data_IF_902764435632
#
_entry.id   IF_902764435632
#
_cell.length_a   1.000
_cell.length_b   1.000
_cell.length_c   1.000
_cell.angle_alpha   90.00
_cell.angle_beta   90.00
_cell.angle_gamma   90.00
#
_symmetry.space_group_name_H-M   'P 1'
#
loop_
_entity.id
_entity.type
_entity.pdbx_description
1 polymer ?
#
# COMPACT_ATOMS: atom_id res chain seq x y z
N UNK A 1 -1.42 -23.45 2.89
CA UNK A 1 -1.77 -22.78 1.97
C UNK A 1 -1.19 -20.94 2.38
N UNK A 2 -0.12 -20.67 1.18
CA UNK A 2 0.35 -19.59 1.32
C UNK A 2 -1.08 -18.37 1.19
N UNK A 3 -1.10 -17.58 2.19
CA UNK A 3 -1.34 -16.55 1.77
C UNK A 3 -0.89 -15.29 1.28
N UNK A 4 -1.96 -14.44 0.78
CA UNK A 4 -1.88 -13.17 0.05
C UNK A 4 -1.46 -12.26 1.01
N UNK A 5 -0.15 -11.59 0.76
CA UNK A 5 0.64 -10.43 1.08
C UNK A 5 0.28 -9.35 0.99
N UNK A 6 -0.72 -8.64 1.91
CA UNK A 6 -1.03 -7.02 1.28
C UNK A 6 0.13 -5.97 2.41
N UNK A 7 0.12 -5.08 1.45
CA UNK A 7 0.81 -3.81 2.34
C UNK A 7 -0.08 -2.87 1.99
N UNK A 8 -0.57 -1.87 3.28
CA UNK A 8 -1.21 -0.75 3.50
C UNK A 8 -0.66 0.47 3.51
N UNK A 9 -0.90 1.84 2.10
CA UNK A 9 -0.54 2.81 2.55
C UNK A 9 -0.92 4.18 2.43
N UNK A 10 -1.63 4.85 3.64
CA UNK A 10 -2.59 5.51 3.27
C UNK A 10 -1.95 6.80 4.89
N UNK A 11 -2.03 7.62 4.61
CA UNK A 11 -1.32 9.06 5.80
C UNK A 11 -2.61 9.48 6.66
N UNK A 12 -3.92 8.49 6.49
CA UNK A 12 -5.13 8.65 7.78
C UNK A 12 -4.77 7.07 8.60
N UNK A 13 -4.50 7.66 9.73
CA UNK A 13 -4.54 6.14 10.67
C UNK A 13 -5.77 5.71 10.77
N UNK A 14 -6.89 5.96 10.93
CA UNK A 14 -7.82 5.22 11.07
C UNK A 14 -8.70 4.61 9.43
N UNK A 15 -8.07 4.96 8.31
CA UNK A 15 -8.18 4.30 7.16
C UNK A 15 -7.20 2.80 7.30
N UNK A 16 -5.95 3.43 7.83
CA UNK A 16 -5.11 2.08 7.72
C UNK A 16 -5.70 0.87 8.65
N UNK A 17 -6.62 1.52 9.78
CA UNK A 17 -7.07 0.33 10.73
C UNK A 17 -7.82 -0.09 10.29
N UNK A 18 -8.93 0.67 9.58
CA UNK A 18 -9.66 0.04 9.00
C UNK A 18 -9.40 -0.68 7.81
N UNK A 19 -8.66 -0.78 6.88
CA UNK A 19 -8.55 -1.38 5.63
C UNK A 19 -7.43 -2.62 6.66
N UNK A 20 -6.98 -2.84 7.16
CA UNK A 20 -6.21 -3.90 8.04
C UNK A 20 -7.19 -4.52 8.64
N UNK A 21 -8.27 -4.04 9.29
CA UNK A 21 -9.25 -4.83 10.05
C UNK A 21 -9.98 -5.79 8.29
N UNK A 22 -10.42 -5.15 7.77
CA UNK A 22 -11.04 -5.85 6.57
C UNK A 22 -10.21 -6.99 5.77
N UNK A 23 -8.46 -6.71 5.67
CA UNK A 23 -7.87 -7.75 4.81
C UNK A 23 -7.54 -8.48 5.76
N UNK A 24 -7.03 -8.39 7.46
CA UNK A 24 -7.00 -9.30 7.89
C UNK A 24 -8.19 -10.13 8.63
N UNK A 25 -9.85 -9.86 8.03
CA UNK A 25 -10.91 -10.70 8.24
C UNK A 25 -10.80 -11.75 7.20
N UNK A 26 -9.91 -11.88 6.07
CA UNK A 26 -10.16 -12.96 5.03
C UNK A 26 -8.80 -14.06 4.96
N UNK A 27 -9.22 -14.89 5.52
CA UNK A 27 -7.88 -15.98 5.88
C UNK A 27 -7.37 -16.29 4.72
N UNK A 28 -7.41 -15.70 3.33
CA UNK A 28 -6.61 -15.56 2.67
C UNK A 28 -5.68 -14.85 2.49
N UNK A 29 -5.64 -13.91 2.93
CA UNK A 29 -4.89 -12.39 3.43
C UNK A 29 -4.34 -12.60 4.23
N UNK A 30 -3.23 -11.50 4.06
CA UNK A 30 -2.26 -11.11 5.78
C UNK A 30 -1.90 -9.76 5.27
N UNK A 31 -1.88 -8.98 6.05
CA UNK A 31 -1.11 -7.76 6.15
C UNK A 31 0.33 -7.79 6.63
N UNK A 32 1.63 -7.37 6.13
CA UNK A 32 2.65 -7.59 5.82
C UNK A 32 3.57 -5.98 6.04
N UNK A 33 2.44 -5.11 5.94
CA UNK A 33 3.06 -3.82 6.72
C UNK A 33 2.29 -2.55 6.05
N UNK A 34 2.47 -1.66 6.76
CA UNK A 34 1.67 -0.07 6.73
C UNK A 34 2.45 1.05 6.47
N UNK A 35 2.18 1.91 5.76
CA UNK A 35 3.03 3.20 5.54
C UNK A 35 1.92 4.58 5.70
N UNK A 36 2.08 5.51 6.01
CA UNK A 36 1.97 6.57 6.44
C UNK A 36 2.60 7.49 5.36
N UNK A 37 3.02 6.83 4.67
CA UNK A 37 3.37 8.42 3.12
C UNK A 37 4.18 7.67 2.17
N UNK A 38 4.29 8.17 1.31
CA UNK A 38 5.14 7.35 0.41
C UNK A 38 6.06 6.84 -0.19
N UNK A 39 6.79 7.90 0.56
CA UNK A 39 7.95 7.50 1.15
C UNK A 39 8.76 5.97 1.60
N UNK A 40 8.12 5.90 3.09
CA UNK A 40 7.75 4.68 3.71
C UNK A 40 6.75 3.52 2.71
N UNK A 41 5.88 3.99 2.07
CA UNK A 41 5.38 2.84 1.37
C UNK A 41 6.84 2.11 0.29
N UNK A 42 7.67 3.25 -0.62
CA UNK A 42 8.36 2.42 -1.39
C UNK A 42 9.48 1.64 -0.71
N UNK A 43 9.94 2.36 0.40
CA UNK A 43 10.53 1.45 1.17
C UNK A 43 10.37 0.08 1.37
N UNK A 44 8.67 0.28 1.92
CA UNK A 44 7.76 -0.96 2.57
C UNK A 44 8.10 -2.01 1.48
N UNK A 45 7.71 -1.33 0.35
CA UNK A 45 7.37 -2.20 -0.92
C UNK A 45 8.78 -3.01 -1.26
N UNK A 46 9.54 -2.37 -1.17
CA UNK A 46 11.09 -2.75 -1.43
C UNK A 46 11.38 -3.95 -0.44
N UNK A 47 10.93 -3.79 1.03
CA UNK A 47 11.46 -4.83 1.94
C UNK A 47 10.63 -5.87 1.98
N UNK A 48 9.23 -6.03 2.14
CA UNK A 48 8.16 -6.92 2.34
C UNK A 48 8.34 -7.20 1.04
N UNK A 49 8.07 -7.28 -0.36
CA UNK A 49 7.63 -7.69 -1.62
C UNK A 49 6.62 -8.06 -1.46
N UNK A 50 5.25 -7.53 -1.16
CA UNK A 50 3.84 -7.78 -1.11
C UNK A 50 3.53 -8.23 -2.33
N UNK A 51 1.76 -8.99 -2.21
CA UNK A 51 1.35 -9.33 -3.64
C UNK A 51 0.90 -7.87 -4.22
N UNK A 52 0.15 -7.58 -3.24
CA UNK A 52 -0.87 -6.29 -3.82
C UNK A 52 -0.46 -5.32 -2.41
N UNK A 53 -0.68 -4.21 -3.36
CA UNK A 53 -0.59 -2.53 -2.21
C UNK A 53 -1.21 -1.66 -2.35
N UNK A 54 -2.36 -1.83 -1.14
CA UNK A 54 -3.16 -0.87 -1.13
C UNK A 54 -2.55 0.61 -0.75
N UNK A 55 -3.32 1.38 -1.96
CA UNK A 55 -2.61 2.54 -2.11
C UNK A 55 -3.03 4.07 -2.26
N UNK A 56 -3.02 4.65 -0.88
CA UNK A 56 -3.89 6.04 -1.10
C UNK A 56 -3.44 6.74 -2.29
N UNK A 57 -4.15 8.03 -3.55
CA UNK A 57 -3.67 8.50 -4.40
C UNK A 57 -2.84 9.72 -3.39
N UNK A 58 -3.60 10.30 -2.07
CA UNK A 58 -3.23 11.69 -2.09
C UNK A 58 -2.43 11.24 -0.48
N UNK A 59 -1.29 11.79 -0.37
CA UNK A 59 -0.18 11.62 0.44
C UNK A 59 0.83 12.46 0.53
N UNK A 60 1.64 12.94 1.75
CA UNK A 60 2.77 14.00 2.27
C UNK A 60 3.73 12.72 1.58
N UNK A 61 4.84 14.03 0.80
CA UNK A 61 6.09 13.58 0.30
C UNK A 61 6.10 12.89 -1.09
N UNK A 62 5.50 11.70 -0.79
CA UNK A 62 5.58 11.03 -2.41
C UNK A 62 4.21 10.93 -2.87
N UNK A 63 3.56 11.46 -3.32
CA UNK A 63 1.54 10.59 -3.35
C UNK A 63 1.80 9.37 -3.72
N UNK A 64 0.42 8.53 -3.94
CA UNK A 64 0.32 7.14 -4.64
C UNK A 64 1.00 7.07 -5.96
N UNK A 65 0.79 7.95 -7.18
CA UNK A 65 1.25 7.74 -8.59
C UNK A 65 2.63 7.96 -8.51
N UNK A 66 3.02 8.88 -7.59
CA UNK A 66 4.87 8.81 -7.41
C UNK A 66 5.53 7.43 -6.93
N UNK A 67 4.75 6.62 -6.04
CA UNK A 67 5.26 5.61 -5.38
C UNK A 67 4.82 4.22 -6.45
N UNK A 68 4.05 4.35 -7.66
CA UNK A 68 3.54 3.59 -8.31
C UNK A 68 4.68 3.66 -9.85
N UNK A 69 4.69 5.02 -9.75
CA UNK A 69 5.94 5.49 -10.91
C UNK A 69 7.88 4.80 -10.39
N UNK A 70 8.01 5.15 -8.73
CA UNK A 70 9.08 4.86 -8.57
C UNK A 70 9.45 3.28 -8.71
N UNK A 71 8.08 2.61 -7.79
CA UNK A 71 8.19 1.13 -8.15
C UNK A 71 8.41 0.86 -9.57
N UNK A 72 8.04 0.80 -10.44
CA UNK A 72 7.92 0.98 -11.49
C UNK A 72 9.22 0.90 -12.54
N UNK A 73 9.90 2.02 -11.76
CA UNK A 73 11.37 1.82 -12.49
C UNK A 73 12.89 1.80 -11.74
N UNK A 74 12.26 1.13 -10.43
CA UNK A 74 13.35 0.42 -10.06
C UNK A 74 13.81 -0.94 -10.09
N UNK A 75 14.86 -1.25 -11.05
CA UNK A 75 15.75 -2.10 -11.45
C UNK A 75 15.60 -2.90 -10.23
N UNK A 76 15.69 -2.58 -9.22
CA UNK A 76 16.33 -3.87 -7.86
C UNK A 76 15.26 -4.49 -7.37
N UNK A 77 13.50 -3.65 -7.73
CA UNK A 77 12.39 -4.29 -7.26
C UNK A 77 12.18 -5.82 -8.02
N UNK A 78 12.74 -6.68 -7.73
CA UNK A 78 12.02 -8.08 -8.74
C UNK A 78 10.75 -8.43 -8.92
N UNK A 79 10.07 -8.11 -7.80
CA UNK A 79 8.94 -8.46 -7.56
C UNK A 79 8.29 -7.26 -7.44
N UNK A 80 6.91 -6.91 -8.62
CA UNK A 80 5.97 -6.04 -8.96
C UNK A 80 5.02 -5.93 -8.02
N UNK A 81 4.57 -5.11 -7.23
CA UNK A 81 3.03 -5.97 -6.84
C UNK A 81 2.18 -5.27 -7.58
N UNK A 82 0.72 -5.94 -7.79
CA UNK A 82 -0.52 -5.17 -8.14
C UNK A 82 -0.88 -4.17 -6.82
N UNK A 83 -1.26 -3.16 -7.48
CA UNK A 83 -1.74 -1.97 -7.12
C UNK A 83 -3.00 -1.51 -6.89
N UNK A 84 -3.24 -1.83 -5.83
CA UNK A 84 -5.28 -1.15 -5.95
C UNK A 84 -5.56 0.32 -5.37
N UNK A 85 -5.87 1.06 -6.16
CA UNK A 85 -5.25 2.81 -5.91
C UNK A 85 -6.78 3.22 -5.16
N UNK A 86 -6.62 3.80 -3.94
CA UNK A 86 -7.65 3.97 -3.48
C UNK A 86 -8.14 5.86 -3.09
N UNK A 87 -8.96 6.22 -3.80
CA UNK A 87 -9.26 7.77 -3.99
C UNK A 87 -9.67 8.36 -2.46
N UNK A 88 -9.70 9.49 -2.11
CA UNK A 88 -10.69 9.66 -0.96
C UNK A 88 -11.56 10.60 -1.78
N UNK A 89 -12.16 10.54 -2.99
CA UNK A 89 -13.64 11.08 -3.37
C UNK A 89 -14.38 10.63 -2.76
N UNK A 90 -14.93 11.91 -1.97
CA UNK A 90 -16.41 12.42 -1.19
C UNK A 90 -15.67 12.50 0.52
N UNK A 91 -14.57 12.54 0.67
CA UNK A 91 -13.90 12.90 1.69
C UNK A 91 -13.99 14.61 1.90
N UNK A 92 -13.58 14.92 1.15
CA UNK A 92 -13.49 16.32 1.16
C UNK A 92 -14.71 17.27 1.37
N UNK A 93 -14.59 17.76 1.86
CA UNK A 93 -15.46 18.42 2.07
C UNK A 93 -16.11 18.90 2.10
#
# INVERSE_FOLDING_TARGET
MEKVNVAIADDNERMLRLLGDIVSSDEELQVVGTAKDGEEAYHMIKDKQPDVVLLDIVMPKLDGLGVLDKVKNDHTIQKHPSFVMISAIGQER
#
